data_IF_849120366717
#
_entry.id   IF_849120366717
#
_cell.length_a   1.000
_cell.length_b   1.000
_cell.length_c   1.000
_cell.angle_alpha   90.00
_cell.angle_beta   90.00
_cell.angle_gamma   90.00
#
_symmetry.space_group_name_H-M   'P 1'
#
loop_
_entity.id
_entity.type
_entity.pdbx_description
1 polymer ?
#
# COMPACT_ATOMS: atom_id res chain seq x y z
N UNK A 1 24.10 20.64 -17.86
CA UNK A 1 23.83 19.72 -17.44
C UNK A 1 23.18 18.35 -17.65
N UNK A 2 23.74 17.26 -18.27
CA UNK A 2 23.08 16.61 -18.55
C UNK A 2 23.07 15.06 -17.68
N UNK A 3 22.30 14.97 -17.26
CA UNK A 3 21.68 13.51 -16.70
C UNK A 3 21.67 12.89 -17.61
N UNK A 4 22.32 11.63 -16.52
CA UNK A 4 23.42 11.16 -17.90
C UNK A 4 22.26 9.75 -17.99
N UNK A 5 22.13 8.86 -19.78
CA UNK A 5 21.21 8.13 -19.82
C UNK A 5 21.23 6.89 -18.87
N UNK A 6 20.34 6.32 -18.12
CA UNK A 6 20.38 5.33 -17.92
C UNK A 6 20.54 4.53 -16.46
N UNK A 7 19.95 5.08 -15.57
CA UNK A 7 19.87 5.15 -13.89
C UNK A 7 18.46 4.32 -13.99
N UNK A 8 18.64 2.91 -14.06
CA UNK A 8 17.37 1.89 -14.03
C UNK A 8 17.27 1.77 -12.56
N UNK A 9 16.22 2.10 -11.93
CA UNK A 9 15.52 2.70 -10.88
C UNK A 9 15.45 1.62 -9.98
N UNK A 10 15.73 0.30 -10.84
CA UNK A 10 15.24 -1.05 -10.35
C UNK A 10 16.59 -1.97 -10.47
N UNK A 11 18.14 -1.41 -10.18
CA UNK A 11 18.99 -2.14 -9.89
C UNK A 11 18.96 -3.35 -8.80
N UNK A 12 18.65 -3.48 -8.27
CA UNK A 12 18.65 -5.06 -7.18
C UNK A 12 17.32 -4.90 -6.68
N UNK A 13 17.27 -6.48 -6.12
CA UNK A 13 15.74 -7.04 -5.46
C UNK A 13 15.65 -6.21 -4.45
N UNK A 14 16.79 -5.34 -3.57
CA UNK A 14 16.46 -4.84 -2.51
C UNK A 14 15.70 -3.10 -2.93
N UNK A 15 15.77 -3.35 -4.21
CA UNK A 15 15.45 -1.49 -4.92
C UNK A 15 13.82 -1.61 -5.08
N UNK A 16 13.65 -3.08 -5.32
CA UNK A 16 12.27 -3.40 -5.77
C UNK A 16 11.98 -3.63 -4.36
N UNK A 17 12.01 -4.34 -3.53
CA UNK A 17 11.25 -4.65 -2.53
C UNK A 17 11.22 -3.36 -1.86
N UNK A 18 11.97 -2.23 -1.62
CA UNK A 18 12.02 -1.10 -1.08
C UNK A 18 10.44 -0.10 -1.78
N UNK A 19 10.65 -0.16 -3.48
CA UNK A 19 9.56 0.01 -3.60
C UNK A 19 8.41 -0.19 -3.55
N UNK A 20 8.00 -1.47 -3.22
CA UNK A 20 7.23 -2.27 -2.91
C UNK A 20 6.49 -1.96 -1.83
N UNK A 21 7.62 -1.99 -0.66
CA UNK A 21 7.19 -1.55 0.77
C UNK A 21 6.09 -0.28 0.66
N UNK A 22 7.48 1.00 0.40
CA UNK A 22 6.89 2.39 0.44
C UNK A 22 5.20 2.22 -0.33
N UNK A 23 5.03 1.76 -1.75
CA UNK A 23 4.01 1.88 -2.20
C UNK A 23 2.09 0.92 -1.53
N UNK A 24 3.54 -0.06 -1.07
CA UNK A 24 2.38 -0.53 -0.40
C UNK A 24 1.62 -0.35 1.38
N UNK A 25 2.57 0.72 1.66
CA UNK A 25 2.75 1.62 2.72
C UNK A 25 1.61 2.75 2.29
N UNK A 26 0.99 2.61 0.94
CA UNK A 26 0.42 3.82 0.92
C UNK A 26 1.25 5.79 0.54
N UNK A 27 2.98 5.63 1.17
CA UNK A 27 3.54 6.48 1.28
C UNK A 27 3.89 7.19 0.11
N UNK A 28 4.58 6.31 -0.96
CA UNK A 28 4.32 6.98 -2.75
C UNK A 28 5.69 7.94 -2.45
N UNK A 29 6.83 8.20 -1.90
CA UNK A 29 8.00 8.98 -2.45
C UNK A 29 8.40 9.32 -3.28
N UNK A 30 7.78 8.52 -4.36
CA UNK A 30 8.39 8.59 -5.82
C UNK A 30 9.54 9.00 -6.14
N UNK A 31 10.25 8.29 -5.75
CA UNK A 31 11.68 7.99 -5.71
C UNK A 31 12.19 7.23 -7.03
N UNK A 32 11.40 5.95 -6.69
CA UNK A 32 11.30 4.89 -7.45
C UNK A 32 9.62 4.84 -8.38
N UNK A 33 9.84 4.61 -9.53
CA UNK A 33 8.54 4.62 -10.26
C UNK A 33 8.62 4.13 -11.35
N UNK A 34 7.90 2.93 -12.05
CA UNK A 34 7.72 2.45 -13.06
C UNK A 34 7.63 3.61 -14.39
N UNK A 35 8.83 3.22 -15.49
CA UNK A 35 8.64 4.45 -16.21
C UNK A 35 7.33 4.00 -17.50
N UNK A 36 7.64 2.65 -17.59
CA UNK A 36 6.83 1.74 -18.80
C UNK A 36 5.36 1.58 -18.51
N UNK A 37 4.81 1.99 -19.51
CA UNK A 37 3.00 2.06 -19.50
C UNK A 37 2.41 0.69 -18.65
N UNK A 38 3.33 -0.58 -19.39
CA UNK A 38 2.86 -1.85 -18.88
C UNK A 38 3.26 -1.85 -17.57
N UNK A 39 4.04 -1.75 -16.56
CA UNK A 39 4.26 -1.30 -15.25
C UNK A 39 3.17 -1.01 -14.66
N UNK A 40 3.48 0.91 -15.32
CA UNK A 40 2.45 1.39 -14.45
C UNK A 40 0.89 1.07 -14.39
N UNK A 41 0.30 0.17 -15.15
CA UNK A 41 -0.54 -0.52 -15.06
C UNK A 41 -0.89 -1.91 -14.28
N UNK A 42 0.32 -2.61 -14.12
CA UNK A 42 0.49 -3.68 -13.22
C UNK A 42 0.00 -3.09 -11.72
N UNK A 43 1.29 -2.23 -11.64
CA UNK A 43 1.56 -1.39 -10.39
C UNK A 43 -0.18 -0.85 -10.04
N UNK A 44 -0.60 -0.33 -10.98
CA UNK A 44 -1.94 0.05 -10.46
C UNK A 44 -2.95 -0.70 -9.68
N UNK A 45 -3.03 -1.73 -10.73
CA UNK A 45 -3.87 -3.37 -9.95
C UNK A 45 -3.66 -3.52 -8.81
N UNK A 46 -1.75 -3.94 -8.63
CA UNK A 46 -1.83 -4.29 -7.15
C UNK A 46 -1.94 -3.64 -6.23
N UNK A 47 -2.10 -2.08 -6.29
CA UNK A 47 -2.19 -1.15 -5.05
C UNK A 47 -3.70 -0.97 -5.07
N UNK A 48 -4.38 -1.41 -5.58
CA UNK A 48 -5.64 -1.35 -5.21
C UNK A 48 -5.69 -3.21 -4.70
N UNK A 49 -5.50 -3.65 -5.14
CA UNK A 49 -5.09 -4.81 -4.29
C UNK A 49 -4.67 -5.46 -2.96
N UNK A 50 -3.74 -4.45 -2.87
CA UNK A 50 -3.01 -4.32 -1.63
C UNK A 50 -3.51 -3.47 -0.65
N UNK A 51 -3.93 -2.43 -0.80
CA UNK A 51 -4.91 -1.81 -0.27
C UNK A 51 -6.13 -2.64 0.48
N UNK A 52 -6.76 -3.21 -0.22
CA UNK A 52 -7.41 -4.01 0.17
C UNK A 52 -7.81 -5.07 0.89
N UNK A 53 -6.23 -5.68 1.22
CA UNK A 53 -5.82 -6.63 1.90
C UNK A 53 -5.09 -5.80 3.39
N UNK A 54 -4.82 -5.13 3.28
CA UNK A 54 -4.52 -4.43 4.78
C UNK A 54 -5.61 -3.40 5.21
N UNK A 55 -6.62 -3.58 4.63
CA UNK A 55 -7.82 -3.22 4.85
C UNK A 55 -8.69 -4.25 5.74
N UNK A 56 -8.63 -5.35 5.77
CA UNK A 56 -9.19 -6.62 6.38
C UNK A 56 -8.80 -6.69 7.64
N UNK A 57 -7.69 -6.19 8.31
CA UNK A 57 -7.43 -6.43 9.65
C UNK A 57 -8.36 -5.28 10.58
N UNK A 58 -7.53 -4.04 9.63
CA UNK A 58 -8.01 -3.09 10.32
C UNK A 58 -9.88 -2.66 10.28
N UNK A 59 -10.66 -3.82 9.52
CA UNK A 59 -12.03 -3.95 9.44
C UNK A 59 -12.37 -4.56 10.50
N UNK A 60 -11.64 -5.35 10.79
CA UNK A 60 -11.59 -6.81 12.29
C UNK A 60 -11.66 -6.23 13.42
N UNK A 61 -10.71 -5.01 13.49
CA UNK A 61 -10.11 -4.77 14.67
C UNK A 61 -12.00 -3.79 15.19
N UNK A 62 -12.40 -2.86 14.13
CA UNK A 62 -12.96 -1.68 14.18
C UNK A 62 -14.33 -2.57 14.21
N UNK A 63 -15.02 -3.37 13.78
CA UNK A 63 -16.00 -3.96 13.95
C UNK A 63 -15.97 -4.79 15.48
N UNK A 64 -14.71 -5.18 16.17
CA UNK A 64 -14.79 -6.02 17.22
C UNK A 64 -15.53 -4.77 17.99
N UNK A 65 -14.65 -3.70 18.74
CA UNK A 65 -14.78 -2.69 18.80
C UNK A 65 -16.29 -1.96 18.97
N UNK A 66 -16.95 -2.06 17.89
CA UNK A 66 -18.43 -1.54 17.76
C UNK A 66 -19.36 -2.57 18.71
N UNK A 67 -19.53 -3.56 17.70
CA UNK A 67 -20.08 -4.63 19.02
C UNK A 67 -19.95 -5.04 20.19
N UNK A 68 -18.60 -4.59 20.66
CA UNK A 68 -18.32 -4.53 22.12
C UNK A 68 -19.00 -3.07 22.94
N UNK A 69 -18.97 -2.18 22.15
CA UNK A 69 -19.73 -0.76 22.67
C UNK A 69 -21.27 -0.67 22.37
N UNK A 70 -21.91 -1.36 21.65
CA UNK A 70 -23.25 -1.80 21.49
C UNK A 70 -23.60 -2.61 22.48
N UNK A 71 -22.87 -3.79 22.97
CA UNK A 71 -23.17 -4.58 24.09
C UNK A 71 -23.13 -3.70 25.05
N UNK A 72 -22.11 -3.44 25.61
CA UNK A 72 -22.25 -2.40 27.21
C UNK A 72 -23.39 -1.47 26.84
N UNK A 73 -24.01 -1.17 25.45
CA UNK A 73 -24.87 0.10 25.84
C UNK A 73 -25.97 -0.39 25.88
N UNK A 74 -26.88 -1.55 25.57
CA UNK A 74 -27.82 -2.56 25.90
C UNK A 74 -27.56 -3.10 27.63
N UNK A 75 -26.75 -3.51 27.78
CA UNK A 75 -26.58 -3.33 29.60
C UNK A 75 -26.57 -2.97 30.50
N UNK A 76 -26.18 -1.41 29.84
CA UNK A 76 -26.74 -0.35 30.74
C UNK A 76 -28.44 0.24 30.71
N UNK A 77 -28.90 -0.60 29.98
CA UNK A 77 -30.65 -0.02 29.68
C UNK A 77 -31.27 -1.02 30.19
#
# INVERSE_FOLDING_TARGET
>A
ESKPPGEDMFHSFADTLWWAIVTMATIGYGDKCPSTYIGKMITSCLCICGVAFWTLPSGIIGSGFALKVEQKKREKQ
#
